data_IF_751971191563
#
_entry.id   IF_751971191563
#
_cell.length_a   1.000
_cell.length_b   1.000
_cell.length_c   1.000
_cell.angle_alpha   90.00
_cell.angle_beta   90.00
_cell.angle_gamma   90.00
#
_symmetry.space_group_name_H-M   'P 1'
#
loop_
_entity.id
_entity.type
_entity.pdbx_description
1 polymer ?
#
# COMPACT_ATOMS: atom_id res chain seq x y z
N UNK A 1 18.43 20.84 -31.82
CA UNK A 1 18.26 20.46 -29.94
C UNK A 1 16.83 19.63 -30.11
N UNK A 2 17.00 18.30 -29.78
CA UNK A 2 15.88 17.43 -29.99
C UNK A 2 15.62 17.89 -28.40
N UNK A 3 13.63 18.14 -28.70
CA UNK A 3 13.35 18.43 -27.20
C UNK A 3 13.37 16.97 -26.38
N UNK A 4 13.41 17.61 -25.49
CA UNK A 4 13.67 16.31 -24.36
C UNK A 4 12.27 15.85 -24.28
N UNK A 5 11.89 14.76 -24.39
CA UNK A 5 10.75 14.21 -24.57
C UNK A 5 10.50 13.94 -22.57
N UNK A 6 9.81 15.36 -21.93
CA UNK A 6 9.36 15.32 -20.70
C UNK A 6 8.30 13.60 -20.64
N UNK A 7 9.13 12.45 -20.01
CA UNK A 7 8.79 11.60 -19.68
C UNK A 7 6.91 12.18 -18.38
N UNK A 8 5.66 11.88 -19.29
CA UNK A 8 4.54 11.98 -18.66
C UNK A 8 4.44 10.89 -17.41
N UNK A 9 4.85 11.32 -16.25
CA UNK A 9 4.40 10.12 -14.96
C UNK A 9 3.05 9.54 -15.05
N UNK A 10 2.76 8.00 -15.80
CA UNK A 10 1.28 7.18 -15.69
C UNK A 10 1.63 6.46 -14.75
N UNK A 11 0.16 6.61 -13.64
CA UNK A 11 -0.06 5.64 -12.78
C UNK A 11 -0.96 4.87 -13.43
N UNK A 12 -0.98 3.66 -12.64
CA UNK A 12 -1.88 2.99 -12.33
C UNK A 12 -2.79 2.47 -11.35
N UNK A 13 -3.78 2.42 -11.00
CA UNK A 13 -4.22 1.55 -9.50
C UNK A 13 -4.39 0.29 -9.89
N UNK A 14 -3.33 -0.56 -10.37
CA UNK A 14 -2.87 -2.07 -9.97
C UNK A 14 -2.47 -2.52 -8.90
N UNK A 15 -3.72 -3.15 -8.31
CA UNK A 15 -3.52 -3.98 -6.50
C UNK A 15 -2.97 -5.40 -6.82
N UNK A 16 -3.06 -5.97 -7.55
CA UNK A 16 -3.06 -7.60 -8.04
C UNK A 16 -4.20 -8.18 -7.59
N UNK A 17 -4.14 -9.51 -7.80
CA UNK A 17 -5.24 -10.62 -7.24
C UNK A 17 -6.73 -10.08 -7.70
N UNK A 18 -7.67 -10.12 -7.26
CA UNK A 18 -8.90 -9.93 -7.74
C UNK A 18 -9.21 -8.02 -7.97
N UNK A 19 -8.29 -7.18 -7.84
CA UNK A 19 -8.18 -5.87 -8.03
C UNK A 19 -7.19 -5.75 -8.75
N UNK A 20 -7.07 -6.40 -10.06
CA UNK A 20 -6.19 -6.08 -11.18
C UNK A 20 -6.66 -5.49 -12.35
N UNK A 21 -5.92 -4.06 -12.73
CA UNK A 21 -6.27 -3.98 -13.83
C UNK A 21 -6.21 -4.16 -15.42
N UNK A 22 -4.84 -5.15 -15.03
CA UNK A 22 -4.48 -5.73 -15.97
C UNK A 22 -4.57 -7.48 -16.57
N UNK A 23 -5.79 -7.38 -15.58
CA UNK A 23 -6.61 -8.40 -15.58
C UNK A 23 -6.83 -8.86 -17.16
N UNK A 24 -7.17 -7.96 -17.97
CA UNK A 24 -7.35 -8.18 -19.61
C UNK A 24 -6.07 -8.88 -20.10
N UNK A 25 -5.10 -8.82 -19.55
CA UNK A 25 -3.61 -9.01 -20.13
C UNK A 25 -3.25 -10.35 -19.77
N UNK A 26 -3.89 -10.38 -18.72
CA UNK A 26 -2.80 -11.33 -17.33
C UNK A 26 -3.81 -11.64 -16.66
N UNK A 27 -4.02 -13.10 -16.41
CA UNK A 27 -4.98 -13.00 -14.88
C UNK A 27 -4.08 -13.80 -13.75
N UNK A 28 -3.80 -13.14 -12.94
CA UNK A 28 -3.29 -12.80 -11.89
C UNK A 28 -3.76 -12.77 -10.54
N UNK A 29 -5.15 -13.17 -10.57
CA UNK A 29 -6.35 -13.23 -9.40
C UNK A 29 -5.74 -13.92 -8.28
N UNK A 30 -5.26 -15.17 -8.54
CA UNK A 30 -4.58 -15.90 -7.55
C UNK A 30 -3.20 -15.07 -6.87
N UNK A 31 -2.43 -14.36 -7.64
CA UNK A 31 -1.22 -13.43 -7.32
C UNK A 31 -1.84 -12.58 -5.85
N UNK A 32 -2.83 -12.94 -4.82
CA UNK A 32 -3.28 -11.48 -3.71
C UNK A 32 -1.59 -11.32 -2.77
N UNK A 33 -2.04 -10.60 -2.26
CA UNK A 33 -0.79 -10.29 -1.43
C UNK A 33 -1.41 -10.64 -0.03
N UNK A 34 -2.94 -11.17 -0.02
CA UNK A 34 -2.87 -12.47 1.26
C UNK A 34 -1.74 -13.52 1.05
N UNK A 35 -1.93 -14.37 -0.37
CA UNK A 35 -1.07 -15.55 -1.24
C UNK A 35 0.11 -15.54 -0.43
N UNK A 36 0.90 -13.87 -1.01
CA UNK A 36 2.54 -14.22 -1.07
C UNK A 36 2.80 -13.94 0.88
N UNK A 37 2.02 -12.94 1.15
CA UNK A 37 2.24 -12.75 3.10
C UNK A 37 2.08 -14.47 3.53
N UNK A 38 1.60 -15.27 2.81
CA UNK A 38 1.07 -16.90 3.62
C UNK A 38 2.37 -17.84 3.21
N UNK A 39 2.66 -17.23 1.53
CA UNK A 39 3.86 -18.34 1.11
C UNK A 39 5.25 -17.96 1.85
N UNK A 40 5.46 -16.44 2.28
CA UNK A 40 6.58 -15.84 3.29
C UNK A 40 6.61 -16.41 4.89
N UNK A 41 5.26 -16.82 4.71
CA UNK A 41 5.74 -17.53 6.97
C UNK A 41 5.98 -18.94 6.36
N UNK A 42 5.48 -19.37 5.22
CA UNK A 42 5.36 -21.47 5.03
C UNK A 42 6.83 -21.39 4.34
N UNK A 43 7.61 -20.61 2.78
CA UNK A 43 8.53 -21.13 2.71
C UNK A 43 9.07 -19.79 2.22
N UNK A 44 10.06 -18.98 3.06
CA UNK A 44 10.76 -17.76 2.22
C UNK A 44 11.61 -18.13 0.87
N UNK A 45 11.99 -19.12 0.50
CA UNK A 45 13.06 -19.51 -0.80
C UNK A 45 11.92 -18.98 -1.80
N UNK A 46 11.07 -20.07 -1.66
CA UNK A 46 9.77 -20.15 -2.98
C UNK A 46 9.21 -19.08 -2.79
N UNK A 47 8.72 -18.00 -1.82
CA UNK A 47 8.00 -16.33 -1.88
C UNK A 47 9.26 -15.84 -2.14
N UNK A 48 10.62 -15.45 -2.38
CA UNK A 48 11.62 -14.95 -2.69
C UNK A 48 12.11 -14.62 -4.17
N UNK A 49 11.41 -15.80 -4.89
CA UNK A 49 11.57 -16.62 -6.16
C UNK A 49 10.07 -16.52 -7.29
N UNK A 50 9.26 -16.53 -6.24
CA UNK A 50 7.48 -16.16 -6.77
C UNK A 50 7.22 -14.95 -7.28
N UNK A 51 7.53 -13.92 -5.99
CA UNK A 51 7.30 -12.58 -6.07
C UNK A 51 8.39 -12.03 -6.57
N UNK A 52 10.07 -12.68 -6.95
CA UNK A 52 10.17 -11.69 -7.99
C UNK A 52 9.40 -11.88 -9.55
N UNK A 53 9.46 -13.15 -10.08
CA UNK A 53 8.95 -13.45 -10.91
C UNK A 53 7.63 -11.98 -11.58
N UNK A 54 6.93 -12.56 -10.62
CA UNK A 54 5.42 -11.52 -10.51
C UNK A 54 5.67 -10.20 -10.69
N UNK A 55 6.76 -9.73 -9.80
CA UNK A 55 6.91 -8.05 -9.69
C UNK A 55 7.80 -7.95 -11.25
N UNK A 56 8.66 -8.87 -11.81
CA UNK A 56 9.32 -8.81 -13.01
C UNK A 56 8.25 -8.44 -13.89
N UNK A 57 7.42 -9.40 -14.34
CA UNK A 57 6.22 -9.86 -15.20
C UNK A 57 5.49 -8.55 -15.08
N UNK A 58 4.60 -7.84 -14.05
CA UNK A 58 4.06 -6.93 -13.67
C UNK A 58 4.71 -5.79 -14.28
N UNK A 59 6.17 -5.75 -13.95
CA UNK A 59 6.92 -4.01 -14.40
C UNK A 59 6.90 -4.05 -15.92
N UNK A 60 7.33 -5.13 -16.60
CA UNK A 60 7.53 -5.40 -17.71
C UNK A 60 6.71 -4.57 -18.44
N UNK A 61 4.93 -5.35 -18.26
CA UNK A 61 3.64 -5.02 -18.76
C UNK A 61 3.56 -3.25 -18.56
N UNK A 62 4.13 -2.87 -17.23
CA UNK A 62 3.80 -1.51 -17.27
C UNK A 62 4.46 -0.46 -18.18
N UNK A 63 5.54 -1.24 -18.24
CA UNK A 63 6.43 -0.35 -18.91
C UNK A 63 5.76 -0.85 -20.39
N UNK A 64 5.81 -1.24 -21.04
CA UNK A 64 5.33 -1.68 -22.17
C UNK A 64 3.61 -0.78 -22.63
N UNK A 65 3.37 -0.77 -21.41
CA UNK A 65 2.15 0.35 -21.88
C UNK A 65 2.50 2.04 -21.38
N UNK A 66 3.25 2.17 -21.43
CA UNK A 66 4.24 3.32 -20.81
C UNK A 66 3.70 4.02 -19.23
N UNK A 67 3.53 2.92 -18.86
CA UNK A 67 3.23 2.84 -17.34
C UNK A 67 4.58 3.18 -16.26
N UNK A 68 4.75 4.39 -15.75
CA UNK A 68 6.20 4.12 -14.85
C UNK A 68 5.49 4.18 -13.08
N UNK A 69 4.64 4.23 -12.76
CA UNK A 69 4.10 4.04 -11.35
C UNK A 69 2.84 3.87 -10.89
N UNK A 70 3.18 2.56 -9.81
CA UNK A 70 1.98 1.61 -9.55
C UNK A 70 1.59 1.94 -7.63
N UNK A 71 0.11 1.91 -8.03
CA UNK A 71 0.16 1.84 -6.17
C UNK A 71 -0.21 1.12 -5.12
N UNK A 72 1.01 0.21 -5.26
CA UNK A 72 2.02 -0.80 -4.53
C UNK A 72 2.80 -0.49 -3.57
N UNK A 73 3.02 -1.16 -2.39
CA UNK A 73 2.22 -2.00 -1.96
C UNK A 73 0.85 -1.41 -1.03
N UNK A 74 0.23 -2.12 -0.45
CA UNK A 74 -0.96 -2.31 0.65
C UNK A 74 -0.11 -2.02 1.93
N UNK A 75 -0.17 -1.51 2.60
CA UNK A 75 0.57 -1.78 4.21
C UNK A 75 -0.51 -2.35 5.06
N UNK A 76 -1.68 -2.33 4.85
CA UNK A 76 -2.70 -2.04 5.54
C UNK A 76 -2.78 -3.76 6.42
N UNK A 77 -2.91 -3.31 7.31
CA UNK A 77 -2.69 -4.60 8.44
C UNK A 77 -4.23 -6.16 8.52
N UNK A 78 -3.83 -6.85 8.10
CA UNK A 78 -5.04 -7.33 8.27
C UNK A 78 -5.97 -7.44 9.76
N UNK A 79 -7.34 -7.52 9.46
CA UNK A 79 -8.16 -7.61 10.53
C UNK A 79 -9.17 -8.86 10.61
N UNK A 80 -8.77 -9.49 11.58
CA UNK A 80 -9.87 -11.14 11.49
C UNK A 80 -11.19 -10.14 12.12
N UNK A 81 -12.51 -10.32 11.61
CA UNK A 81 -14.01 -9.86 12.22
C UNK A 81 -14.20 -8.23 11.10
N UNK A 82 -13.02 -7.65 10.75
CA UNK A 82 -13.33 -6.38 9.90
C UNK A 82 -13.84 -6.70 8.49
N UNK A 83 -14.43 -5.79 8.08
CA UNK A 83 -14.92 -5.79 6.48
C UNK A 83 -14.00 -6.30 5.44
N UNK A 84 -14.22 -7.06 4.27
CA UNK A 84 -12.86 -7.34 3.83
C UNK A 84 -12.47 -6.13 2.68
N UNK A 85 -12.87 -5.03 2.66
CA UNK A 85 -12.41 -4.00 1.67
C UNK A 85 -10.99 -4.11 2.00
N UNK A 86 -10.07 -4.65 2.96
CA UNK A 86 -8.44 -5.16 2.75
C UNK A 86 -8.38 -6.05 2.60
N UNK A 87 -9.24 -6.94 2.78
CA UNK A 87 -9.48 -8.12 2.73
C UNK A 87 -7.71 -8.93 2.38
N UNK A 88 -7.69 -9.62 1.46
CA UNK A 88 -6.94 -10.04 0.52
C UNK A 88 -5.67 -9.61 -0.14
N UNK A 89 -6.15 -7.77 -0.67
CA UNK A 89 -4.78 -6.99 -0.89
C UNK A 89 -4.00 -7.06 0.42
N UNK A 90 -4.15 -7.65 1.98
CA UNK A 90 -3.34 -7.07 2.41
C UNK A 90 -2.38 -8.38 2.69
N UNK A 91 -0.93 -8.14 3.15
CA UNK A 91 0.03 -9.09 3.54
C UNK A 91 -0.72 -10.21 4.49
N UNK A 92 -0.44 -9.81 5.85
CA UNK A 92 -0.47 -10.78 7.18
C UNK A 92 -1.41 -9.76 8.39
N UNK A 93 -1.89 -10.36 8.78
CA UNK A 93 -2.02 -10.03 10.48
C UNK A 93 -1.03 -9.42 10.87
N UNK A 94 0.15 -9.96 10.70
CA UNK A 94 1.38 -9.77 11.48
C UNK A 94 2.13 -8.54 10.96
N UNK A 95 2.04 -6.95 11.52
CA UNK A 95 2.65 -5.86 11.34
C UNK A 95 3.90 -5.88 11.11
N UNK A 96 4.53 -6.59 11.32
CA UNK A 96 6.06 -6.91 11.16
C UNK A 96 6.41 -7.70 9.58
N UNK A 97 5.47 -8.76 9.55
CA UNK A 97 5.14 -9.05 7.76
C UNK A 97 4.98 -8.06 6.83
N UNK A 98 4.42 -7.47 7.57
CA UNK A 98 2.96 -6.77 6.25
C UNK A 98 4.76 -5.30 6.07
N UNK A 99 5.34 -5.00 6.92
CA UNK A 99 6.28 -4.11 7.09
C UNK A 99 7.37 -4.66 6.06
N UNK A 100 7.75 -5.80 6.56
CA UNK A 100 8.78 -6.41 5.70
C UNK A 100 8.65 -6.75 4.19
N UNK A 101 7.54 -7.28 4.01
CA UNK A 101 7.16 -7.74 2.59
C UNK A 101 6.85 -6.61 1.21
N UNK A 102 6.71 -5.08 2.50
CA UNK A 102 6.27 -3.62 1.90
C UNK A 102 7.69 -3.48 1.18
N UNK A 103 8.38 -3.52 2.21
CA UNK A 103 10.23 -2.88 1.93
C UNK A 103 10.57 -4.00 1.11
N UNK A 104 10.40 -5.24 0.51
CA UNK A 104 10.85 -5.80 -0.48
C UNK A 104 9.99 -5.70 -1.57
N UNK A 105 8.52 -5.47 -1.73
CA UNK A 105 7.69 -5.16 -2.63
C UNK A 105 8.56 -3.59 -3.08
N UNK A 106 8.64 -2.90 -2.80
CA UNK A 106 9.25 -1.41 -3.12
C UNK A 106 10.54 -1.48 -3.50
N UNK A 107 11.39 -2.47 -2.95
CA UNK A 107 12.86 -2.44 -3.61
C UNK A 107 12.70 -3.13 -5.02
N UNK A 108 12.05 -4.52 -5.24
CA UNK A 108 11.88 -4.98 -6.44
C UNK A 108 11.29 -4.34 -7.14
N UNK A 109 10.19 -3.31 -7.12
CA UNK A 109 9.48 -2.19 -8.51
C UNK A 109 10.40 -1.46 -8.25
N UNK A 110 11.10 -0.88 -8.06
CA UNK A 110 12.48 0.11 -8.07
C UNK A 110 13.70 -0.45 -8.84
N UNK A 111 13.95 -1.94 -8.33
CA UNK A 111 14.89 -2.13 -9.67
C UNK A 111 14.72 -2.51 -10.85
N UNK A 112 13.21 -2.44 -11.27
CA UNK A 112 12.40 -2.62 -12.31
C UNK A 112 11.93 -1.40 -12.32
N UNK A 113 12.54 -0.53 -12.45
CA UNK A 113 12.20 1.50 -13.16
C UNK A 113 10.73 1.31 -12.83
N UNK A 114 10.04 1.21 -12.16
CA UNK A 114 8.40 1.06 -11.49
C UNK A 114 8.53 1.83 -9.94
N UNK A 115 7.97 3.36 -9.81
CA UNK A 115 8.01 3.76 -8.96
C UNK A 115 6.47 3.09 -8.61
N UNK A 116 6.80 3.28 -6.68
CA UNK A 116 5.53 3.24 -5.60
C UNK A 116 5.22 4.21 -4.87
N UNK A 117 3.37 4.00 -4.85
CA UNK A 117 2.92 4.93 -3.75
C UNK A 117 2.20 3.53 -2.78
N UNK A 118 3.34 3.68 -1.49
CA UNK A 118 2.29 2.83 -0.65
C UNK A 118 0.74 3.37 0.27
N UNK A 119 0.43 2.59 0.40
CA UNK A 119 -1.44 2.80 1.21
C UNK A 119 -1.66 1.70 1.98
N UNK A 120 -2.96 2.05 2.71
CA UNK A 120 -3.28 4.26 2.80
C UNK A 120 -2.37 4.53 4.31
N UNK A 121 -1.96 5.38 4.13
CA UNK A 121 -1.49 6.09 5.06
C UNK A 121 -2.53 6.49 5.53
N UNK A 122 -2.43 6.78 7.35
CA UNK A 122 -1.52 6.53 8.13
C UNK A 122 -1.98 4.58 8.57
N UNK A 123 -2.71 4.26 8.00
CA UNK A 123 -3.71 2.88 7.62
C UNK A 123 -4.99 2.59 8.09
N UNK A 124 -5.27 1.66 7.45
CA UNK A 124 -6.90 1.74 7.00
C UNK A 124 -7.45 0.17 7.45
N UNK A 125 -6.90 -0.50 7.86
CA UNK A 125 -6.81 -1.53 8.27
C UNK A 125 -8.01 -1.95 9.06
N UNK A 126 -7.98 -0.81 10.36
CA UNK A 126 -8.79 -0.92 11.36
C UNK A 126 -10.28 -0.36 10.98
N UNK A 127 -10.78 -0.30 9.33
CA UNK A 127 -12.01 0.40 9.08
C UNK A 127 -13.00 -0.82 9.31
N UNK A 128 -14.22 -0.08 9.63
CA UNK A 128 -15.35 -1.38 9.53
C UNK A 128 -16.48 -1.22 8.12
N UNK A 129 -16.27 -0.35 7.59
CA UNK A 129 -16.90 -0.43 6.53
C UNK A 129 -16.20 0.42 4.92
N UNK A 130 -17.02 0.49 4.01
CA UNK A 130 -16.26 0.73 2.69
C UNK A 130 -15.99 1.98 2.73
N UNK A 131 -14.65 3.08 2.98
CA UNK A 131 -14.67 4.30 2.62
C UNK A 131 -15.35 5.20 1.22
N UNK A 132 -15.75 4.10 0.21
CA UNK A 132 -16.48 4.63 -0.55
C UNK A 132 -18.28 4.34 -0.94
N UNK A 133 -18.18 3.87 0.30
CA UNK A 133 -19.92 3.94 0.72
C UNK A 133 -20.09 4.53 1.90
N UNK A 134 -19.60 4.70 3.11
CA UNK A 134 -19.48 5.64 4.45
C UNK A 134 -17.96 5.30 4.74
N UNK A 135 -18.39 7.17 5.42
CA UNK A 135 -16.57 7.12 5.93
C UNK A 135 -16.27 6.40 7.63
N UNK A 136 -15.74 5.24 7.33
CA UNK A 136 -15.23 4.69 8.54
C UNK A 136 -14.11 5.67 9.64
N UNK A 137 -14.73 5.26 10.65
CA UNK A 137 -14.69 5.89 12.03
C UNK A 137 -13.56 5.15 12.82
N UNK A 138 -12.63 5.24 13.12
CA UNK A 138 -11.98 4.24 13.92
C UNK A 138 -11.52 5.06 15.45
N UNK A 139 -11.63 4.59 16.17
CA UNK A 139 -12.05 4.84 17.55
C UNK A 139 -10.81 4.29 18.47
N UNK A 140 -9.74 4.80 18.60
CA UNK A 140 -8.22 4.15 19.07
C UNK A 140 -7.35 5.08 19.36
N UNK A 141 -6.44 5.51 20.26
CA UNK A 141 -5.88 6.27 21.06
C UNK A 141 -4.33 6.13 19.92
N UNK A 142 -3.66 7.56 20.24
CA UNK A 142 -2.57 7.55 19.40
C UNK A 142 -1.37 6.80 19.59
N UNK A 143 -1.26 6.34 20.72
CA UNK A 143 -0.13 5.28 21.70
C UNK A 143 -0.38 4.11 20.93
N UNK A 144 -1.81 3.61 20.62
CA UNK A 144 -1.99 2.04 19.96
C UNK A 144 -1.78 2.28 18.56
N UNK A 145 -2.66 3.23 17.62
CA UNK A 145 -2.25 3.44 16.60
C UNK A 145 -0.67 3.52 15.68
N UNK A 146 -0.13 4.44 16.68
CA UNK A 146 1.58 4.44 16.69
C UNK A 146 2.58 3.10 16.90
N UNK A 147 1.86 2.35 17.24
CA UNK A 147 2.44 1.08 18.22
C UNK A 147 2.21 -0.01 16.78
N UNK A 148 1.26 0.20 16.71
CA UNK A 148 0.19 -1.08 15.47
C UNK A 148 0.39 -0.45 13.84
N UNK A 149 -0.32 0.48 13.51
CA UNK A 149 -0.88 0.39 12.17
C UNK A 149 -0.37 1.57 11.50
N UNK A 150 -0.06 2.22 12.21
CA UNK A 150 1.18 3.53 12.00
C UNK A 150 2.53 2.90 11.36
N UNK A 151 3.07 2.23 12.19
CA UNK A 151 4.57 1.71 12.43
C UNK A 151 4.39 1.32 10.84
N UNK A 152 3.89 0.65 10.03
CA UNK A 152 4.38 -0.30 9.30
C UNK A 152 4.44 1.09 8.31
N UNK A 153 4.34 2.20 8.22
CA UNK A 153 4.78 3.06 7.09
C UNK A 153 6.06 3.98 7.61
N UNK A 154 6.37 3.98 8.80
CA UNK A 154 8.01 4.23 8.89
C UNK A 154 8.71 3.55 8.50
N UNK A 155 9.61 4.45 8.14
CA UNK A 155 10.86 4.00 7.13
C UNK A 155 10.84 3.39 5.48
N UNK A 156 10.09 3.77 5.20
CA UNK A 156 9.23 3.34 3.81
C UNK A 156 10.47 3.99 2.68
N UNK A 157 10.73 3.25 1.69
CA UNK A 157 11.93 4.33 0.60
C UNK A 157 10.82 4.49 -0.66
N UNK A 158 9.47 4.43 -0.42
CA UNK A 158 8.51 5.01 -1.46
C UNK A 158 9.05 6.21 -1.21
N UNK A 159 8.78 6.94 -2.57
CA UNK A 159 8.87 8.67 -2.76
C UNK A 159 7.65 9.19 -2.69
N UNK A 160 6.37 8.04 -2.51
CA UNK A 160 4.90 8.46 -2.84
C UNK A 160 4.16 7.45 -1.55
N UNK A 161 3.20 8.55 -0.88
CA UNK A 161 2.27 7.83 -0.26
C UNK A 161 0.51 8.24 -0.37
N UNK A 162 -0.23 7.40 -0.31
CA UNK A 162 -1.69 7.74 -0.78
C UNK A 162 -2.63 7.80 0.76
N UNK A 163 -3.22 8.37 0.90
CA UNK A 163 -3.78 8.58 2.50
C UNK A 163 -5.16 7.25 2.13
N UNK A 164 -5.89 7.09 3.24
CA UNK A 164 -6.81 6.56 3.11
C UNK A 164 -7.94 7.55 3.80
N UNK A 165 -9.09 7.79 3.26
CA UNK A 165 -10.21 8.43 3.62
C UNK A 165 -11.37 7.98 4.36
N UNK A 166 -10.43 8.37 5.68
CA UNK A 166 -11.08 7.27 7.27
C UNK A 166 -11.02 8.70 8.07
N UNK A 167 -11.53 8.79 9.28
CA UNK A 167 -11.40 9.35 10.34
C UNK A 167 -10.96 9.12 11.71
N UNK A 168 -10.00 9.08 12.66
CA UNK A 168 -9.33 8.82 13.46
C UNK A 168 -10.58 9.72 15.10
N UNK A 169 -10.94 9.27 15.44
CA UNK A 169 -12.12 10.00 16.11
C UNK A 169 -11.23 11.04 17.14
N UNK A 170 -10.41 10.05 17.86
CA UNK A 170 -9.28 10.25 19.12
C UNK A 170 -8.12 11.35 18.97
N UNK A 171 -8.17 11.46 17.47
CA UNK A 171 -6.38 12.10 17.36
C UNK A 171 -7.21 13.28 16.29
N UNK A 172 -8.44 13.13 15.69
CA UNK A 172 -9.42 14.69 15.23
C UNK A 172 -10.48 13.90 14.62
N UNK A 173 -11.60 14.53 15.39
CA UNK A 173 -13.07 13.90 15.62
C UNK A 173 -13.79 15.18 14.36
N UNK A 174 -13.24 16.21 13.92
CA UNK A 174 -13.56 17.27 12.98
C UNK A 174 -13.63 16.68 11.53
N UNK A 175 -11.95 15.74 11.26
CA UNK A 175 -11.69 16.38 9.77
C UNK A 175 -10.84 14.11 9.09
N UNK A 176 -11.75 13.83 8.46
CA UNK A 176 -10.85 12.20 8.00
C UNK A 176 -9.39 12.83 7.52
N UNK A 177 -8.40 11.99 7.35
CA UNK A 177 -7.23 11.65 7.19
C UNK A 177 -6.85 12.82 5.95
N UNK A 178 -7.61 12.63 4.87
CA UNK A 178 -7.44 14.03 3.54
C UNK A 178 -7.46 14.63 3.35
N UNK A 179 -8.16 15.85 4.67
CA UNK A 179 -8.82 17.01 5.32
C UNK A 179 -7.97 17.21 6.66
N UNK A 180 -7.28 16.17 7.52
CA UNK A 180 -6.68 17.11 9.08
C UNK A 180 -5.35 17.26 8.92
N UNK A 181 -4.96 18.38 8.95
CA UNK A 181 -3.78 18.90 9.32
C UNK A 181 -3.21 18.26 10.51
N UNK A 182 -3.81 17.73 11.48
CA UNK A 182 -3.31 16.87 12.63
C UNK A 182 -2.98 15.37 12.42
N UNK A 183 -3.51 15.12 11.73
CA UNK A 183 -3.36 13.72 10.92
C UNK A 183 -1.58 13.63 10.44
N UNK A 184 -1.88 14.80 9.69
CA UNK A 184 -0.44 15.16 8.47
C UNK A 184 0.60 15.14 8.93
N UNK A 185 0.24 16.07 10.48
CA UNK A 185 1.63 16.30 11.21
C UNK A 185 2.14 15.17 12.06
N UNK A 186 1.25 14.36 12.64
CA UNK A 186 1.79 12.88 12.88
C UNK A 186 2.60 12.31 11.80
N UNK A 187 1.74 12.08 10.82
CA UNK A 187 2.98 11.37 9.28
C UNK A 187 4.21 12.30 9.81
N UNK A 188 4.05 12.91 9.23
CA UNK A 188 5.23 14.06 9.31
C UNK A 188 6.80 13.46 10.73
N UNK A 189 5.66 14.15 11.64
CA UNK A 189 6.58 13.99 12.95
C UNK A 189 6.48 12.78 13.83
N UNK A 190 5.81 11.72 13.52
CA UNK A 190 5.59 10.34 14.19
C UNK A 190 5.93 9.04 13.23
N UNK A 191 5.12 9.29 12.11
CA UNK A 191 6.03 8.40 11.25
C UNK A 191 7.20 8.70 10.70
N UNK A 192 7.60 9.71 10.42
CA UNK A 192 8.93 10.41 9.66
C UNK A 192 8.41 10.17 8.28
N UNK A 193 7.35 10.21 7.65
CA UNK A 193 7.14 9.80 6.02
C UNK A 193 7.26 11.79 5.57
N UNK A 194 8.59 12.03 4.81
CA UNK A 194 8.50 13.34 4.70
C UNK A 194 8.59 13.72 3.26
N UNK A 195 8.18 12.81 2.24
CA UNK A 195 8.02 12.50 0.86
C UNK A 195 6.21 13.40 0.45
N UNK A 196 6.20 13.05 -0.56
CA UNK A 196 4.82 13.35 -1.43
C UNK A 196 3.57 12.51 -0.77
N UNK A 197 2.86 13.26 -0.60
CA UNK A 197 1.85 12.16 0.23
C UNK A 197 0.61 12.84 -1.13
N UNK A 198 -0.11 11.73 -1.78
CA UNK A 198 -1.88 12.60 -2.21
C UNK A 198 -2.85 11.71 -1.81
#
# INVERSE_FOLDING_TARGET
HTPTRRQRQMCIRDRGGRVSRLRKFIDNSVFTNKYFGDLYKKDKKKFNLYFDVYVKQISYLLRLLGINVNTVPVLDILRKNLHQIVGDRSFSSNKKIVSKIGDICIDKFHKNKIATITKHIPGHGLAKVDSHLKLPIIDKNQAYLLKNDFSVFSKKKSKITMTGHLMFKKLDSQYPVTHSKKIIRIIRNKIKFNELII
#
